data_IF_433537171139
#
_entry.id   IF_433537171139
#
_cell.length_a   1.000
_cell.length_b   1.000
_cell.length_c   1.000
_cell.angle_alpha   90.00
_cell.angle_beta   90.00
_cell.angle_gamma   90.00
#
_symmetry.space_group_name_H-M   'P 1'
#
loop_
_entity.id
_entity.type
_entity.pdbx_description
1 polymer ?
#
# COMPACT_ATOMS: atom_id res chain seq x y z
N UNK A 1 -49.23 -42.17 -42.69
CA UNK A 1 -48.17 -41.35 -42.28
C UNK A 1 -48.67 -39.73 -43.02
N UNK A 2 -48.87 -39.16 -41.64
CA UNK A 2 -48.77 -37.32 -42.05
C UNK A 2 -47.71 -36.59 -41.79
N UNK A 3 -46.84 -36.05 -43.02
CA UNK A 3 -46.12 -35.31 -42.48
C UNK A 3 -46.58 -34.09 -42.33
N UNK A 4 -46.24 -33.65 -41.52
CA UNK A 4 -46.23 -31.95 -41.09
C UNK A 4 -45.34 -30.75 -41.88
N UNK A 5 -46.47 -30.31 -42.45
CA UNK A 5 -45.68 -29.31 -43.19
C UNK A 5 -45.70 -27.92 -42.23
N UNK A 6 -44.80 -27.89 -41.69
CA UNK A 6 -44.77 -26.52 -40.88
C UNK A 6 -44.27 -25.22 -41.67
N UNK A 7 -45.15 -24.26 -42.26
CA UNK A 7 -45.20 -23.26 -42.50
C UNK A 7 -43.68 -21.97 -42.47
N UNK A 8 -43.08 -21.83 -44.14
CA UNK A 8 -42.24 -21.41 -43.75
C UNK A 8 -41.94 -20.01 -42.54
N UNK A 9 -43.09 -19.82 -42.15
CA UNK A 9 -43.40 -18.38 -40.77
C UNK A 9 -43.33 -19.16 -39.90
N UNK A 10 -43.76 -20.32 -39.50
CA UNK A 10 -43.42 -20.68 -38.09
C UNK A 10 -41.87 -21.08 -37.59
N UNK A 11 -41.20 -21.55 -39.22
CA UNK A 11 -40.24 -21.49 -38.67
C UNK A 11 -39.39 -20.57 -39.09
N UNK A 12 -39.38 -19.58 -39.07
CA UNK A 12 -38.47 -17.87 -39.37
C UNK A 12 -38.74 -17.55 -37.75
N UNK A 13 -40.35 -17.88 -37.23
CA UNK A 13 -40.43 -17.13 -35.98
C UNK A 13 -40.05 -17.73 -34.55
N UNK A 14 -39.61 -19.16 -34.98
CA UNK A 14 -38.84 -20.14 -34.30
C UNK A 14 -37.14 -19.99 -34.10
N UNK A 15 -36.83 -19.07 -35.58
CA UNK A 15 -35.51 -19.09 -35.62
C UNK A 15 -34.78 -17.65 -34.68
N UNK A 16 -36.07 -16.59 -35.02
CA UNK A 16 -35.83 -15.13 -34.25
C UNK A 16 -36.19 -15.66 -33.05
N UNK A 17 -37.10 -16.29 -32.23
CA UNK A 17 -36.76 -16.71 -30.79
C UNK A 17 -35.39 -17.46 -30.35
N UNK A 18 -35.32 -18.09 -31.43
CA UNK A 18 -33.84 -19.01 -30.81
C UNK A 18 -32.70 -18.15 -30.56
N UNK A 19 -32.62 -17.02 -32.13
CA UNK A 19 -31.52 -15.50 -31.64
C UNK A 19 -32.12 -15.34 -30.58
N UNK A 20 -32.88 -14.92 -30.79
CA UNK A 20 -33.26 -13.78 -29.16
C UNK A 20 -32.73 -14.59 -27.65
N UNK A 21 -33.03 -15.87 -27.36
CA UNK A 21 -33.10 -16.66 -26.60
C UNK A 21 -31.58 -17.15 -26.63
N UNK A 22 -30.80 -17.13 -27.47
CA UNK A 22 -29.49 -17.77 -27.15
C UNK A 22 -28.03 -16.53 -27.36
N UNK A 23 -28.55 -15.32 -27.38
CA UNK A 23 -27.87 -14.10 -27.57
C UNK A 23 -27.70 -13.40 -26.30
N UNK A 24 -27.87 -13.91 -25.32
CA UNK A 24 -28.25 -12.89 -24.15
C UNK A 24 -27.44 -13.43 -23.14
N UNK A 25 -26.57 -14.18 -23.28
CA UNK A 25 -25.04 -14.61 -22.15
C UNK A 25 -23.66 -12.93 -22.32
N UNK A 26 -23.57 -11.92 -22.06
CA UNK A 26 -23.09 -11.40 -21.78
C UNK A 26 -21.29 -11.86 -21.13
N UNK A 27 -20.61 -11.65 -21.47
CA UNK A 27 -19.00 -11.44 -20.91
C UNK A 27 -18.72 -10.98 -19.73
N UNK A 28 -19.93 -9.74 -19.51
CA UNK A 28 -19.46 -9.05 -18.49
C UNK A 28 -19.97 -9.74 -17.21
N UNK A 29 -21.45 -10.36 -17.42
CA UNK A 29 -21.90 -11.45 -16.24
C UNK A 29 -20.87 -12.62 -15.41
N UNK A 30 -20.15 -13.10 -16.52
CA UNK A 30 -19.16 -14.01 -16.43
C UNK A 30 -17.99 -13.54 -15.17
N UNK A 31 -17.56 -12.36 -15.86
CA UNK A 31 -16.69 -11.36 -14.98
C UNK A 31 -16.77 -11.12 -13.36
N UNK A 32 -18.09 -10.73 -13.35
CA UNK A 32 -18.44 -10.03 -11.77
C UNK A 32 -19.13 -11.38 -10.77
N UNK A 33 -19.56 -12.43 -11.54
CA UNK A 33 -19.34 -14.10 -11.32
C UNK A 33 -18.27 -14.18 -10.30
N UNK A 34 -16.96 -14.01 -11.43
CA UNK A 34 -15.62 -14.88 -10.55
C UNK A 34 -15.58 -13.88 -9.50
N UNK A 35 -15.43 -12.65 -9.66
CA UNK A 35 -15.08 -11.39 -8.93
C UNK A 35 -15.65 -11.95 -7.39
N UNK A 36 -16.87 -11.79 -7.43
CA UNK A 36 -18.24 -11.79 -6.41
C UNK A 36 -17.87 -13.43 -5.27
N UNK A 37 -17.24 -14.62 -6.18
CA UNK A 37 -16.98 -16.00 -5.46
C UNK A 37 -15.69 -15.42 -4.92
N UNK A 38 -14.73 -14.44 -5.81
CA UNK A 38 -13.56 -14.60 -4.52
C UNK A 38 -13.79 -13.81 -3.44
N UNK A 39 -14.64 -12.51 -3.99
CA UNK A 39 -15.20 -11.52 -2.57
C UNK A 39 -15.73 -12.35 -1.15
N UNK A 40 -16.78 -13.39 -1.62
CA UNK A 40 -17.86 -14.03 -0.79
C UNK A 40 -16.77 -15.18 0.11
N UNK A 41 -15.67 -16.05 -0.88
CA UNK A 41 -14.56 -16.98 -0.22
C UNK A 41 -13.71 -15.98 0.57
N UNK A 42 -12.74 -14.72 -0.03
CA UNK A 42 -12.53 -14.10 1.14
C UNK A 42 -13.24 -13.17 2.55
N UNK A 43 -14.21 -12.91 2.62
CA UNK A 43 -15.04 -12.75 3.84
C UNK A 43 -15.24 -13.52 4.52
N UNK A 44 -15.44 -14.98 3.98
CA UNK A 44 -16.03 -16.49 4.61
C UNK A 44 -14.34 -16.39 5.54
N UNK A 45 -13.47 -16.45 4.68
CA UNK A 45 -12.37 -17.20 5.37
C UNK A 45 -11.75 -15.80 6.36
N UNK A 46 -12.28 -14.60 5.95
CA UNK A 46 -11.84 -13.19 6.99
C UNK A 46 -11.70 -13.27 8.18
N UNK A 47 -11.17 -13.17 9.55
CA UNK A 47 -10.85 -13.30 10.77
C UNK A 47 -10.61 -12.12 11.19
N UNK A 48 -11.90 -10.92 11.96
CA UNK A 48 -11.12 -9.68 12.44
C UNK A 48 -10.76 -9.51 13.37
N UNK A 49 -9.64 -8.92 13.44
CA UNK A 49 -9.06 -8.31 14.87
C UNK A 49 -9.78 -7.32 15.73
N UNK A 50 -10.14 -8.13 16.91
CA UNK A 50 -10.91 -7.02 17.85
C UNK A 50 -10.11 -7.47 18.87
N UNK A 51 -9.16 -6.56 19.22
CA UNK A 51 -8.33 -6.09 20.09
C UNK A 51 -7.84 -4.67 20.18
N UNK A 52 -7.79 -4.32 21.47
CA UNK A 52 -7.67 -2.86 22.04
C UNK A 52 -6.40 -2.44 21.75
N UNK A 53 -5.35 -3.67 21.45
CA UNK A 53 -4.18 -2.88 21.76
C UNK A 53 -3.15 -3.62 20.05
N UNK A 54 -1.64 -3.76 19.81
CA UNK A 54 -0.69 -3.87 18.84
C UNK A 54 -1.03 -5.62 18.42
N UNK A 55 -1.42 -6.47 19.49
CA UNK A 55 -1.95 -8.01 19.04
C UNK A 55 -1.85 -8.44 17.57
N UNK A 56 -3.11 -7.47 16.93
CA UNK A 56 -3.20 -7.87 15.58
C UNK A 56 -2.18 -8.24 14.57
N UNK A 57 -1.13 -7.42 14.91
CA UNK A 57 0.37 -7.66 14.32
C UNK A 57 1.24 -8.62 14.88
N UNK A 58 1.15 -8.88 15.61
CA UNK A 58 2.14 -10.24 16.71
C UNK A 58 2.55 -11.45 15.60
N UNK A 59 1.60 -11.58 14.83
CA UNK A 59 2.21 -12.53 13.64
C UNK A 59 3.19 -12.21 12.73
N UNK A 60 3.36 -11.39 12.22
CA UNK A 60 4.66 -10.33 11.59
C UNK A 60 5.65 -10.15 12.34
N UNK A 61 5.89 -9.86 13.67
CA UNK A 61 6.72 -10.26 14.78
C UNK A 61 7.24 -11.03 14.62
N UNK A 62 6.28 -12.16 14.86
CA UNK A 62 6.85 -13.55 15.14
C UNK A 62 7.44 -14.12 13.58
N UNK A 63 6.85 -14.08 12.81
CA UNK A 63 7.59 -14.32 11.54
C UNK A 63 8.92 -13.65 11.35
N UNK A 64 9.14 -12.42 11.25
CA UNK A 64 10.48 -11.41 11.42
C UNK A 64 11.36 -11.79 12.49
N UNK A 65 11.19 -12.20 13.62
CA UNK A 65 11.66 -13.07 14.47
C UNK A 65 12.47 -14.30 14.38
N UNK A 66 11.86 -14.92 13.28
CA UNK A 66 11.94 -16.67 13.34
C UNK A 66 13.27 -17.59 12.88
N UNK A 67 13.85 -16.06 12.19
CA UNK A 67 15.28 -16.59 11.81
C UNK A 67 16.09 -16.70 13.16
N UNK A 68 15.72 -15.63 13.58
CA UNK A 68 16.93 -15.48 14.65
C UNK A 68 16.47 -16.30 16.39
N UNK A 69 15.88 -16.98 16.55
CA UNK A 69 15.28 -17.87 17.54
C UNK A 69 16.69 -18.61 18.63
N UNK A 70 17.47 -18.71 17.44
CA UNK A 70 18.24 -19.96 18.04
C UNK A 70 19.43 -18.61 18.89
N UNK A 71 19.01 -17.12 18.63
CA UNK A 71 19.84 -16.53 19.45
C UNK A 71 21.04 -15.24 18.36
N UNK A 72 21.54 -14.04 19.17
CA UNK A 72 21.83 -13.55 18.02
C UNK A 72 23.27 -12.97 19.00
N UNK A 73 24.10 -13.31 18.49
CA UNK A 73 25.69 -13.03 18.95
C UNK A 73 26.00 -11.94 18.49
N UNK A 74 27.14 -11.48 19.43
CA UNK A 74 28.14 -9.60 19.17
C UNK A 74 28.38 -9.83 18.09
N UNK A 75 28.84 -11.20 17.44
CA UNK A 75 30.01 -10.88 16.12
C UNK A 75 28.65 -10.92 15.04
N UNK A 76 27.34 -11.51 14.89
CA UNK A 76 26.66 -11.60 14.40
C UNK A 76 26.44 -9.79 14.20
N UNK A 77 25.96 -9.12 15.46
CA UNK A 77 25.26 -7.64 15.39
C UNK A 77 26.40 -6.73 14.64
N UNK A 78 27.68 -7.38 15.11
CA UNK A 78 28.82 -6.49 15.03
C UNK A 78 29.21 -7.18 13.27
N UNK A 79 28.75 -7.59 12.50
CA UNK A 79 28.96 -8.19 11.13
C UNK A 79 27.51 -6.99 10.16
N UNK A 80 26.32 -6.37 11.00
CA UNK A 80 25.32 -5.87 10.91
C UNK A 80 25.79 -4.20 10.54
N UNK A 81 27.05 -4.41 11.74
CA UNK A 81 27.75 -2.80 11.66
C UNK A 81 28.41 -2.68 11.01
N UNK A 82 29.54 -3.63 10.73
CA UNK A 82 30.46 -3.41 10.32
C UNK A 82 30.13 -2.86 8.63
N UNK A 83 29.31 -3.73 8.09
CA UNK A 83 28.59 -3.44 6.68
C UNK A 83 27.96 -2.32 6.26
N UNK A 84 27.50 -2.23 7.81
CA UNK A 84 26.52 -0.27 7.51
C UNK A 84 25.74 -0.22 6.78
N UNK A 85 24.95 -1.91 7.29
CA UNK A 85 23.41 -2.12 6.51
C UNK A 85 22.22 -0.90 7.30
N UNK A 86 22.42 -0.27 8.60
CA UNK A 86 21.64 0.72 9.03
C UNK A 86 22.50 1.57 10.21
N UNK A 87 21.42 2.47 11.03
CA UNK A 87 22.43 2.80 11.74
C UNK A 87 22.88 1.86 13.65
N UNK A 88 23.09 2.16 14.15
CA UNK A 88 23.34 1.56 15.31
C UNK A 88 23.11 1.99 16.59
N UNK A 89 21.99 1.78 17.19
CA UNK A 89 21.48 2.00 18.81
C UNK A 89 21.73 0.90 19.33
N UNK A 90 21.85 1.55 20.93
CA UNK A 90 22.01 0.65 21.94
C UNK A 90 20.90 1.52 23.26
N UNK A 91 20.62 0.52 23.82
CA UNK A 91 19.50 0.86 25.33
C UNK A 91 20.38 0.19 25.98
N UNK A 92 20.50 1.15 26.96
CA UNK A 92 21.50 0.79 28.63
C UNK A 92 20.70 1.74 29.13
N UNK A 93 20.82 0.73 30.60
CA UNK A 93 19.90 1.48 31.94
C UNK A 93 19.12 2.74 31.66
N UNK A 94 18.31 2.07 30.42
CA UNK A 94 16.89 3.34 29.64
C UNK A 94 17.13 4.38 29.47
N UNK A 95 18.85 4.35 28.85
CA UNK A 95 19.17 5.59 27.71
C UNK A 95 19.56 4.96 26.18
N UNK A 96 18.66 5.97 25.67
CA UNK A 96 19.20 5.48 24.19
C UNK A 96 20.55 6.05 23.96
N UNK A 97 21.69 5.07 23.08
CA UNK A 97 22.54 5.81 22.96
C UNK A 97 22.73 5.41 21.00
N UNK A 98 23.09 5.92 20.10
CA UNK A 98 23.32 6.07 18.34
C UNK A 98 24.75 6.18 18.21
N UNK A 99 25.02 5.56 16.76
CA UNK A 99 26.39 6.32 16.52
C UNK A 99 25.61 7.44 16.04
N UNK A 100 27.00 8.03 15.97
CA UNK A 100 26.96 9.79 15.11
C UNK A 100 26.29 9.74 14.04
N UNK A 101 26.87 9.00 13.00
CA UNK A 101 26.20 8.82 11.43
C UNK A 101 25.02 8.75 11.74
N UNK A 102 23.94 9.38 10.81
CA UNK A 102 22.48 9.19 10.62
C UNK A 102 22.38 9.89 8.83
N UNK A 103 22.43 8.79 7.99
CA UNK A 103 22.17 9.33 6.41
C UNK A 103 20.48 10.36 6.38
N UNK A 104 19.99 9.89 7.20
CA UNK A 104 18.71 10.73 6.76
C UNK A 104 18.16 11.53 8.37
N UNK A 105 18.38 12.00 9.22
CA UNK A 105 18.47 12.39 10.39
C UNK A 105 16.79 12.89 10.72
N UNK A 106 15.80 13.53 10.18
CA UNK A 106 14.24 13.32 10.43
C UNK A 106 13.74 11.55 10.55
N UNK A 107 14.42 10.95 9.63
CA UNK A 107 14.13 9.89 10.20
C UNK A 107 14.75 9.09 11.52
N UNK A 108 15.67 9.32 11.63
CA UNK A 108 16.52 8.78 12.97
C UNK A 108 15.19 9.48 14.20
N UNK A 109 14.89 10.85 13.66
CA UNK A 109 14.27 11.65 15.12
C UNK A 109 12.70 10.95 14.79
N UNK A 110 12.18 10.53 13.68
CA UNK A 110 11.00 9.80 14.16
C UNK A 110 10.76 8.87 14.94
N UNK A 111 12.37 7.49 14.50
CA UNK A 111 12.30 6.33 15.20
C UNK A 111 12.52 6.14 16.97
N UNK A 112 13.62 7.51 16.61
CA UNK A 112 13.92 7.98 18.16
C UNK A 112 12.92 8.42 19.11
N UNK A 113 11.44 9.02 18.34
CA UNK A 113 10.49 9.28 19.34
C UNK A 113 9.68 8.34 19.76
N UNK A 114 9.46 7.27 19.14
CA UNK A 114 8.78 5.88 19.60
C UNK A 114 9.56 5.01 20.19
N UNK A 115 10.92 4.68 20.86
CA UNK A 115 12.24 4.67 21.30
C UNK A 115 11.50 4.91 22.84
N UNK A 116 12.00 6.36 22.36
CA UNK A 116 11.55 6.99 24.62
C UNK A 116 11.09 7.12 24.44
N UNK A 117 9.77 6.89 24.12
CA UNK A 117 8.29 6.58 24.34
C UNK A 117 8.09 5.59 25.70
N UNK A 118 9.04 4.70 25.06
CA UNK A 118 8.69 2.93 25.52
C UNK A 118 9.82 2.80 26.68
N UNK A 119 10.98 3.61 26.34
CA UNK A 119 12.53 3.52 26.92
C UNK A 119 12.55 2.48 28.68
N UNK A 120 11.00 3.19 28.77
CA UNK A 120 11.49 2.61 30.36
C UNK A 120 10.51 1.19 30.64
N UNK A 121 9.96 0.81 29.79
CA UNK A 121 9.72 -0.40 29.70
C UNK A 121 10.75 -1.42 28.78
N UNK A 122 11.56 -0.89 28.38
CA UNK A 122 12.58 -1.96 27.68
C UNK A 122 13.70 -2.18 28.10
N UNK A 123 13.84 -3.94 28.48
CA UNK A 123 15.41 -4.03 28.63
C UNK A 123 16.63 -3.42 27.98
N UNK A 124 17.79 -3.34 28.45
CA UNK A 124 19.06 -3.49 27.56
C UNK A 124 19.15 -4.31 26.31
N UNK A 125 19.86 -2.98 25.03
CA UNK A 125 19.36 -4.49 24.54
C UNK A 125 20.68 -3.07 23.00
N UNK A 126 20.57 -3.90 21.70
CA UNK A 126 21.28 -3.01 20.93
C UNK A 126 20.80 -3.84 19.50
N UNK A 127 20.51 -2.65 18.11
CA UNK A 127 20.27 -3.36 17.38
C UNK A 127 20.87 -1.93 15.82
N UNK A 128 20.49 -2.88 14.55
CA UNK A 128 20.79 -1.68 13.94
C UNK A 128 19.43 -1.90 12.83
N UNK A 129 19.30 -0.20 12.86
CA UNK A 129 17.78 0.44 12.07
C UNK A 129 18.49 0.93 10.91
N UNK A 130 17.78 0.34 9.60
CA UNK A 130 17.81 0.35 8.41
C UNK A 130 16.53 1.95 8.01
N UNK A 131 17.20 3.04 8.16
CA UNK A 131 16.42 4.25 7.54
C UNK A 131 16.17 4.70 6.28
N UNK A 132 16.96 3.49 5.28
CA UNK A 132 17.03 3.77 4.23
C UNK A 132 15.69 3.50 3.24
N UNK A 133 15.13 3.37 2.25
CA UNK A 133 13.83 3.15 1.49
C UNK A 133 13.84 1.57 1.36
N UNK A 134 15.12 0.73 0.97
CA UNK A 134 15.35 -0.39 0.38
C UNK A 134 15.78 -1.84 1.82
N UNK A 135 15.27 -2.73 1.97
CA UNK A 135 15.56 -3.60 2.88
C UNK A 135 17.30 -4.15 2.37
N UNK A 136 18.22 -4.70 3.65
CA UNK A 136 19.09 -5.05 3.52
C UNK A 136 19.51 -6.41 3.77
N UNK A 137 18.63 -7.24 3.77
CA UNK A 137 19.07 -8.60 4.02
C UNK A 137 18.73 -9.64 3.17
N UNK A 138 18.63 -10.14 1.94
CA UNK A 138 18.18 -11.03 0.85
C UNK A 138 18.17 -12.45 1.67
N UNK A 139 17.65 -12.84 1.33
CA UNK A 139 17.30 -14.17 2.27
C UNK A 139 18.25 -15.47 1.80
N UNK A 140 19.47 -14.91 0.89
CA UNK A 140 20.57 -15.77 0.03
C UNK A 140 22.15 -15.34 1.20
N UNK A 141 21.50 -14.14 1.60
CA UNK A 141 22.97 -13.86 2.44
C UNK A 141 23.32 -14.26 3.43
N UNK A 142 24.88 -14.80 3.90
CA UNK A 142 25.68 -15.72 4.73
C UNK A 142 26.14 -14.97 5.61
N UNK A 143 26.21 -14.30 6.75
CA UNK A 143 25.31 -15.22 7.87
C UNK A 143 24.36 -13.88 8.13
N UNK A 144 23.09 -14.62 8.22
CA UNK A 144 21.84 -13.89 7.98
C UNK A 144 21.65 -12.72 9.59
N UNK A 145 21.71 -11.71 9.46
CA UNK A 145 21.96 -10.73 10.31
C UNK A 145 20.73 -9.86 10.64
N UNK A 146 20.81 -9.56 12.03
CA UNK A 146 19.35 -8.83 12.23
C UNK A 146 19.37 -7.44 12.20
N UNK A 147 18.77 -6.70 10.89
CA UNK A 147 18.20 -5.29 10.33
C UNK A 147 17.01 -5.22 10.55
N UNK A 148 16.82 -4.10 11.08
CA UNK A 148 15.28 -3.62 11.09
C UNK A 148 15.29 -2.49 9.91
N UNK A 149 14.15 -3.09 8.70
CA UNK A 149 13.46 -2.21 7.77
C UNK A 149 12.28 -1.97 7.94
N UNK A 150 12.07 -0.50 7.51
CA UNK A 150 10.17 -0.45 7.54
C UNK A 150 9.37 -0.91 6.64
N UNK A 151 9.88 -1.29 5.11
CA UNK A 151 9.36 -2.50 4.25
C UNK A 151 10.33 -3.80 3.85
N UNK A 152 9.48 -4.70 3.35
CA UNK A 152 10.43 -5.51 2.82
C UNK A 152 9.75 -6.42 1.74
N UNK A 153 10.16 -7.32 1.03
CA UNK A 153 9.50 -8.19 0.30
C UNK A 153 9.51 -9.99 1.28
N UNK A 154 9.25 -11.09 1.07
CA UNK A 154 9.30 -12.17 1.49
C UNK A 154 10.57 -12.56 1.00
N UNK A 155 11.59 -12.09 0.10
CA UNK A 155 12.65 -12.48 -0.17
C UNK A 155 13.92 -11.87 0.65
N UNK A 156 13.39 -11.03 1.46
CA UNK A 156 14.28 -10.38 2.70
C UNK A 156 14.12 -10.57 4.26
N UNK A 157 15.28 -11.12 4.92
CA UNK A 157 15.02 -11.44 6.19
C UNK A 157 14.95 -9.67 7.14
N UNK A 158 15.24 -8.83 6.44
CA UNK A 158 15.41 -8.00 7.47
C UNK A 158 13.87 -8.00 8.56
N UNK A 159 13.63 -7.29 9.55
CA UNK A 159 12.61 -7.21 11.10
C UNK A 159 12.44 -5.71 10.57
N UNK A 160 10.61 -6.16 10.45
CA UNK A 160 9.72 -4.75 10.00
C UNK A 160 9.96 -4.27 11.58
N UNK A 161 9.75 -2.65 11.59
CA UNK A 161 9.31 -2.06 12.36
C UNK A 161 8.03 -0.49 12.16
N UNK A 162 7.34 0.53 12.47
CA UNK A 162 6.71 1.15 12.18
C UNK A 162 7.54 1.76 11.74
N UNK A 163 7.30 2.56 10.76
CA UNK A 163 7.72 3.63 9.90
C UNK A 163 8.35 4.99 10.71
N UNK A 164 8.94 5.78 10.88
CA UNK A 164 9.42 7.13 11.23
C UNK A 164 8.10 7.69 10.91
N UNK A 165 7.94 7.72 9.59
CA UNK A 165 6.87 8.43 8.99
C UNK A 165 5.54 8.84 9.69
N UNK A 166 5.01 7.89 10.28
CA UNK A 166 4.59 8.47 11.36
C UNK A 166 4.32 9.32 12.60
N UNK A 167 5.35 9.87 12.74
CA UNK A 167 6.30 10.96 13.75
C UNK A 167 6.21 11.99 13.00
N UNK A 168 7.53 11.52 12.22
CA UNK A 168 8.13 12.64 11.30
C UNK A 168 9.38 12.03 9.88
N UNK A 169 9.51 12.90 9.19
CA UNK A 169 11.16 11.94 8.32
C UNK A 169 10.57 12.03 7.51
N UNK A 170 9.10 11.62 6.69
CA UNK A 170 8.81 11.14 5.54
C UNK A 170 8.63 11.65 4.68
N UNK A 171 8.34 11.92 2.85
CA UNK A 171 8.41 12.66 2.35
C UNK A 171 8.36 13.58 1.70
N UNK A 172 8.89 15.07 1.80
CA UNK A 172 9.01 16.24 1.96
C UNK A 172 8.26 16.96 0.75
N UNK A 173 7.36 17.10 0.33
CA UNK A 173 6.47 17.01 -1.24
C UNK A 173 6.34 18.92 -0.79
N UNK A 174 6.79 19.50 -1.78
CA UNK A 174 6.86 21.33 -1.89
C UNK A 174 5.57 21.45 -2.31
N UNK A 175 4.45 21.92 -1.93
CA UNK A 175 4.20 22.73 -0.61
C UNK A 175 3.37 22.12 0.16
N UNK A 176 2.87 20.65 0.14
CA UNK A 176 2.03 20.52 1.19
C UNK A 176 2.24 19.83 2.40
N UNK A 177 3.71 19.31 1.95
CA UNK A 177 4.36 18.80 3.22
C UNK A 177 5.66 19.65 3.01
N UNK A 178 6.07 20.62 3.60
CA UNK A 178 7.05 21.25 3.83
C UNK A 178 8.28 20.84 4.80
N UNK A 179 7.74 20.19 6.37
CA UNK A 179 8.44 19.52 7.25
C UNK A 179 8.44 17.83 6.81
N UNK A 180 8.39 17.27 5.61
CA UNK A 180 8.00 16.42 5.62
C UNK A 180 6.79 15.55 6.01
N UNK A 181 6.38 14.97 5.18
CA UNK A 181 4.99 13.47 5.92
C UNK A 181 5.31 13.62 7.46
N UNK A 182 4.02 13.36 8.03
CA UNK A 182 4.11 13.04 9.43
C UNK A 182 2.76 13.17 10.50
N UNK A 183 2.83 12.61 11.60
CA UNK A 183 1.75 12.82 12.39
C UNK A 183 0.54 12.43 11.96
N UNK A 184 0.70 11.24 12.02
CA UNK A 184 -0.10 10.21 11.66
C UNK A 184 -1.34 10.55 12.84
N UNK A 185 -1.60 10.48 14.17
CA UNK A 185 -2.26 10.98 14.76
C UNK A 185 -2.88 11.95 13.74
N UNK A 186 -2.41 13.37 13.64
CA UNK A 186 -3.17 14.11 13.53
C UNK A 186 -3.98 14.36 11.92
N UNK A 187 -3.22 13.63 11.08
CA UNK A 187 -3.82 13.11 9.84
C UNK A 187 -4.71 12.31 9.86
N UNK A 188 -4.69 11.13 10.48
CA UNK A 188 -6.26 10.55 11.08
C UNK A 188 -7.36 11.02 11.17
N UNK A 189 -7.02 12.43 12.10
CA UNK A 189 -8.13 13.27 12.60
C UNK A 189 -8.91 14.24 11.21
N UNK A 190 -7.77 14.43 10.32
CA UNK A 190 -7.86 15.05 8.99
C UNK A 190 -8.61 13.94 8.33
N UNK A 191 -8.11 13.32 8.02
CA UNK A 191 -9.03 12.43 6.75
C UNK A 191 -10.15 12.38 7.22
N UNK A 192 -10.51 11.53 8.65
CA UNK A 192 -11.69 11.40 9.10
C UNK A 192 -13.05 12.93 8.84
N UNK A 193 -12.68 13.79 9.04
CA UNK A 193 -13.53 14.95 9.29
C UNK A 193 -13.22 15.19 7.51
N UNK A 194 -12.53 15.08 6.75
CA UNK A 194 -12.58 14.84 5.37
C UNK A 194 -13.88 14.47 4.69
N UNK A 195 -13.55 12.59 4.91
CA UNK A 195 -14.28 11.41 4.64
C UNK A 195 -16.06 12.09 5.18
N UNK A 196 -15.82 12.52 6.19
CA UNK A 196 -17.76 12.68 6.61
C UNK A 196 -17.85 13.71 5.69
N UNK A 197 -17.31 15.02 5.05
CA UNK A 197 -17.96 15.63 3.73
C UNK A 197 -17.97 15.00 2.77
N UNK A 198 -17.60 14.26 2.25
CA UNK A 198 -17.94 13.23 0.78
C UNK A 198 -18.26 11.15 1.27
N UNK A 199 -19.39 11.70 2.11
CA UNK A 199 -19.96 9.92 1.94
C UNK A 199 -20.29 9.44 0.20
N UNK A 200 -20.26 7.76 0.75
CA UNK A 200 -19.79 7.28 -0.72
C UNK A 200 -20.90 7.90 -2.32
N UNK A 201 -22.25 8.31 -1.86
CA UNK A 201 -23.11 8.53 -2.77
C UNK A 201 -22.81 9.89 -3.56
N UNK A 202 -21.81 10.76 -2.99
CA UNK A 202 -21.58 12.00 -3.32
C UNK A 202 -20.01 11.59 -3.95
N UNK A 203 -19.52 10.55 -3.80
CA UNK A 203 -18.15 10.57 -4.29
C UNK A 203 -18.38 10.65 -5.76
N UNK A 204 -17.02 10.74 -6.72
CA UNK A 204 -16.58 11.31 -7.79
C UNK A 204 -16.80 9.76 -8.46
N UNK A 205 -17.32 9.28 -9.34
CA UNK A 205 -17.12 7.81 -9.99
C UNK A 205 -16.07 7.51 -11.06
N UNK A 206 -15.19 8.10 -10.59
CA UNK A 206 -13.59 7.80 -11.76
C UNK A 206 -12.25 7.44 -10.66
N UNK A 207 -11.78 6.75 -11.32
CA UNK A 207 -10.47 6.28 -10.68
C UNK A 207 -9.45 7.39 -10.56
N UNK A 208 -8.74 7.50 -9.61
CA UNK A 208 -7.73 8.92 -9.08
C UNK A 208 -6.45 8.21 -8.77
N UNK A 209 -5.68 9.32 -8.97
CA UNK A 209 -4.20 8.84 -8.69
C UNK A 209 -2.90 10.40 -8.91
N UNK A 210 -2.13 10.41 -7.82
CA UNK A 210 -1.13 11.48 -7.77
C UNK A 210 -0.05 10.90 -7.12
N UNK A 211 0.96 10.65 -7.83
CA UNK A 211 2.19 10.62 -7.17
C UNK A 211 3.51 10.38 -7.91
N UNK A 212 4.69 10.15 -7.42
CA UNK A 212 5.86 10.82 -8.82
C UNK A 212 6.17 9.42 -9.43
N UNK A 213 6.73 9.31 -10.56
CA UNK A 213 7.36 8.09 -10.69
C UNK A 213 8.48 7.12 -10.28
N UNK A 214 8.04 6.56 -9.11
CA UNK A 214 8.70 5.68 -8.54
C UNK A 214 9.04 3.88 -8.53
N UNK A 215 8.38 4.07 -9.52
CA UNK A 215 8.39 2.23 -9.59
C UNK A 215 7.81 2.52 -11.66
N UNK A 216 8.04 1.72 -12.59
CA UNK A 216 7.56 1.75 -13.65
C UNK A 216 6.10 1.16 -13.47
N UNK A 217 5.67 0.22 -12.58
CA UNK A 217 4.57 -0.37 -12.44
C UNK A 217 3.30 1.00 -12.47
N UNK A 218 3.63 1.84 -12.23
CA UNK A 218 2.49 2.90 -12.07
C UNK A 218 2.30 3.29 -13.56
N UNK A 219 2.94 3.00 -14.91
CA UNK A 219 3.25 3.86 -15.71
C UNK A 219 1.65 3.18 -16.73
N UNK A 220 1.11 2.00 -16.68
CA UNK A 220 -0.22 1.57 -17.15
C UNK A 220 -1.55 2.50 -16.82
N UNK A 221 -1.49 2.34 -15.76
CA UNK A 221 -2.40 3.47 -14.78
C UNK A 221 -2.36 4.68 -15.23
N UNK A 222 -1.13 6.01 -15.78
CA UNK A 222 -0.69 6.61 -16.13
C UNK A 222 -1.42 6.55 -17.82
N UNK A 223 -0.85 5.82 -18.63
CA UNK A 223 -1.39 5.50 -19.98
C UNK A 223 -2.40 5.55 -19.88
N UNK A 224 -3.22 4.72 -18.93
CA UNK A 224 -4.96 4.98 -18.70
C UNK A 224 -5.23 5.81 -18.65
N UNK A 225 -5.09 6.59 -18.30
CA UNK A 225 -6.02 7.79 -17.73
C UNK A 225 -5.75 9.08 -19.20
N UNK A 226 -4.30 8.72 -19.58
CA UNK A 226 -4.51 9.64 -20.82
C UNK A 226 -5.55 9.02 -22.31
N UNK A 227 -5.27 7.31 -21.87
CA UNK A 227 -6.27 6.91 -22.66
C UNK A 227 -7.65 7.52 -22.79
N UNK A 228 -8.10 7.48 -21.84
CA UNK A 228 -9.82 6.92 -21.10
C UNK A 228 -9.73 8.31 -19.78
N UNK A 229 -9.85 9.57 -20.14
CA UNK A 229 -10.05 10.68 -18.75
C UNK A 229 -10.76 10.66 -17.88
N UNK A 230 -12.20 10.12 -18.60
CA UNK A 230 -13.27 9.71 -17.69
C UNK A 230 -13.30 8.59 -17.01
N UNK A 231 -12.45 7.75 -17.57
CA UNK A 231 -12.86 6.71 -16.22
C UNK A 231 -11.84 6.70 -15.23
N UNK A 232 -10.32 7.06 -15.14
CA UNK A 232 -9.28 7.38 -14.90
C UNK A 232 -8.76 8.94 -14.99
N UNK A 233 -8.33 9.18 -13.33
CA UNK A 233 -7.91 11.19 -13.26
C UNK A 233 -6.25 10.06 -12.71
N UNK A 234 -5.30 10.08 -13.93
CA UNK A 234 -3.79 9.47 -12.71
C UNK A 234 -2.84 10.28 -13.48
N UNK A 235 -1.99 11.18 -12.77
CA UNK A 235 -1.02 11.64 -12.97
C UNK A 235 0.06 11.94 -12.53
N UNK A 236 1.56 11.69 -12.88
CA UNK A 236 3.15 12.13 -12.49
C UNK A 236 2.96 13.54 -11.98
N UNK A 237 3.60 13.10 -10.78
CA UNK A 237 3.67 14.12 -9.88
C UNK A 237 5.71 14.53 -10.01
N UNK A 238 6.38 15.35 -10.04
CA UNK A 238 7.71 15.54 -9.46
C UNK A 238 8.46 15.12 -8.41
N UNK A 239 9.32 14.36 -7.77
CA UNK A 239 9.85 14.62 -6.71
C UNK A 239 11.49 14.83 -6.44
N UNK A 240 12.04 15.10 -5.09
CA UNK A 240 13.53 15.83 -5.36
C UNK A 240 14.42 15.06 -5.89
N UNK A 241 14.03 13.94 -6.93
CA UNK A 241 15.35 12.92 -7.50
C UNK A 241 14.89 13.26 -8.83
N UNK A 242 14.42 13.87 -9.41
CA UNK A 242 13.68 14.77 -10.55
C UNK A 242 14.98 15.22 -11.58
N UNK A 243 15.69 14.92 -12.69
CA UNK A 243 16.89 14.91 -13.21
C UNK A 243 16.57 15.94 -14.62
N UNK A 244 15.74 15.24 -15.15
CA UNK A 244 15.25 15.95 -16.76
C UNK A 244 13.67 14.97 -17.00
N UNK A 245 13.49 15.60 -18.17
CA UNK A 245 11.91 14.91 -19.12
C UNK A 245 12.31 13.62 -19.44
N UNK A 246 13.62 13.23 -19.90
CA UNK A 246 14.11 12.22 -20.29
C UNK A 246 13.89 10.40 -19.89
N UNK A 247 13.05 10.49 -19.23
CA UNK A 247 12.82 8.97 -18.52
C UNK A 247 11.38 8.43 -19.61
N UNK A 248 11.65 8.40 -20.26
CA UNK A 248 10.36 7.39 -20.97
C UNK A 248 9.00 8.03 -21.42
N UNK A 249 8.86 8.50 -23.16
CA UNK A 249 7.86 8.53 -24.01
C UNK A 249 6.36 9.01 -23.23
N UNK A 250 6.41 9.31 -22.03
CA UNK A 250 5.07 9.67 -21.21
C UNK A 250 5.10 10.88 -20.47
N UNK A 251 5.23 12.13 -21.63
CA UNK A 251 5.14 13.19 -20.83
C UNK A 251 3.96 13.76 -20.60
N UNK A 252 3.60 14.02 -18.99
CA UNK A 252 3.00 14.90 -18.93
C UNK A 252 3.14 15.15 -17.18
N UNK A 253 3.57 15.88 -16.87
CA UNK A 253 4.20 16.44 -15.21
C UNK A 253 3.55 17.27 -14.90
N UNK A 254 2.37 16.88 -13.56
CA UNK A 254 1.45 18.14 -13.07
C UNK A 254 2.11 18.78 -11.66
N UNK A 255 2.15 20.06 -12.01
CA UNK A 255 2.35 20.99 -10.84
C UNK A 255 1.58 20.79 -9.78
N UNK A 256 0.23 20.23 -10.38
CA UNK A 256 -1.06 19.96 -9.25
C UNK A 256 -0.56 18.75 -8.35
N UNK A 257 0.35 19.51 -7.10
CA UNK A 257 0.38 18.73 -6.18
C UNK A 257 -0.73 18.82 -5.12
N UNK A 258 -1.18 17.20 -4.86
CA UNK A 258 -2.25 17.21 -4.28
C UNK A 258 -2.13 16.64 -2.59
N UNK A 259 -3.07 16.81 -1.90
CA UNK A 259 -3.41 16.65 -0.88
C UNK A 259 -3.74 15.33 -0.22
N UNK A 260 -3.40 14.27 0.89
CA UNK A 260 -4.22 12.97 0.50
C UNK A 260 -5.87 13.08 0.87
N UNK A 261 -6.18 14.21 1.67
CA UNK A 261 -7.70 14.74 1.77
C UNK A 261 -8.24 14.91 0.23
N UNK A 262 -7.47 15.07 -0.56
CA UNK A 262 -7.89 15.82 -1.72
C UNK A 262 -8.44 14.19 -2.62
N UNK A 263 -8.41 13.03 -2.22
CA UNK A 263 -8.74 11.83 -2.51
C UNK A 263 -9.69 11.39 -2.25
N UNK A 264 -10.04 11.64 -0.88
CA UNK A 264 -11.58 11.77 -0.51
C UNK A 264 -12.77 11.69 -1.19
N UNK A 265 -12.92 12.72 -1.85
CA UNK A 265 -14.01 13.26 -2.58
C UNK A 265 -14.19 11.88 -4.26
N UNK A 266 -13.22 11.26 -4.46
CA UNK A 266 -13.34 10.36 -5.58
C UNK A 266 -13.69 8.91 -4.57
N UNK A 267 -14.33 8.43 -6.03
CA UNK A 267 -14.55 6.62 -5.70
C UNK A 267 -14.44 6.16 -7.13
N UNK A 268 -14.37 4.66 -6.49
CA UNK A 268 -14.47 4.32 -7.97
C UNK A 268 -15.67 3.31 -7.98
N UNK A 269 -16.65 3.44 -8.76
CA UNK A 269 -17.76 2.35 -8.98
C UNK A 269 -17.99 1.70 -10.64
N UNK A 270 -17.38 0.99 -10.54
CA UNK A 270 -17.57 0.35 -11.95
C UNK A 270 -18.86 -0.46 -11.89
N UNK A 271 -19.97 0.08 -12.91
CA UNK A 271 -21.28 -0.60 -12.95
C UNK A 271 -22.05 -1.31 -11.83
N UNK A 272 -22.58 -0.55 -11.47
CA UNK A 272 -23.69 -0.99 -10.09
C UNK A 272 -23.56 -1.73 -9.78
N UNK A 273 -22.72 -2.14 -8.40
CA UNK A 273 -23.35 -3.23 -7.45
C UNK A 273 -24.01 -2.37 -6.28
N UNK A 274 -24.87 -3.22 -5.72
CA UNK A 274 -25.78 -2.50 -4.68
C UNK A 274 -24.24 -2.29 -2.97
N UNK A 275 -24.91 -1.01 -2.60
CA UNK A 275 -23.85 -0.68 -1.89
C UNK A 275 -23.51 -1.57 -0.88
N UNK A 276 -22.33 -2.22 -0.15
CA UNK A 276 -22.17 -2.82 0.70
C UNK A 276 -22.64 -1.99 1.54
N UNK A 277 -23.31 -3.31 2.70
CA UNK A 277 -23.18 -2.14 3.85
C UNK A 277 -22.62 -2.70 5.22
N UNK A 278 -22.30 -1.12 5.68
CA UNK A 278 -21.02 -0.46 6.20
C UNK A 278 -19.76 -1.50 6.30
N UNK A 279 -18.72 -0.46 5.47
CA UNK A 279 -17.56 -0.50 5.95
C UNK A 279 -16.88 0.82 5.17
N UNK A 280 -15.73 1.50 6.19
CA UNK A 280 -15.08 2.46 5.75
C UNK A 280 -13.97 2.29 4.47
N UNK A 281 -14.29 3.74 4.01
CA UNK A 281 -13.43 3.23 2.45
C UNK A 281 -12.18 2.78 2.35
N UNK A 282 -12.11 2.01 1.96
CA UNK A 282 -10.44 1.58 0.95
C UNK A 282 -9.41 2.37 0.51
N UNK A 283 -8.89 2.90 1.17
CA UNK A 283 -7.19 3.39 -0.04
C UNK A 283 -6.82 2.53 -0.38
N UNK A 284 -6.29 2.75 -1.09
CA UNK A 284 -6.04 1.21 -1.97
C UNK A 284 -4.43 2.05 -2.08
N UNK A 285 -3.60 1.77 -1.48
CA UNK A 285 -2.53 1.59 -1.34
C UNK A 285 -1.30 0.30 -2.18
N UNK A 286 -1.10 0.67 -3.42
CA UNK A 286 -0.31 -0.20 -4.48
C UNK A 286 0.64 -1.09 -3.33
N UNK A 287 0.77 -2.15 -2.32
CA UNK A 287 2.07 -2.79 -2.48
C UNK A 287 3.06 -2.74 -3.41
N UNK A 288 4.54 -2.86 -3.27
CA UNK A 288 5.04 -2.86 -3.57
C UNK A 288 5.51 -4.34 -3.25
#
# INVERSE_FOLDING_TARGET
>A
MRRLQLSLGVLHVFILFLFIVCWGSSSADTHWKKILVRIDEAVKNYRPCVKDNCECHQRVREQDLAPFRDGISEELLSEAIRRKLGTHYQIIEKKLYREHDCMFPARCSGVEHFILEIIQNLPDMEMVINVRDYPQVPKFMKPRVPVLSFSKTPEYDDIMYPAWTFWEGGPAVWPIYPTGLGRWDLMRENLQRSAEKWPWKKKISKAYFRGSRTSAERDPLILLSRENPDLVDAEYTKNQAWKSEKVNTIEYYSNVIITIRDFVPMGYEEGALPPPRRQSGALFFSRR
#
